data_IF_393507484093
#
_entry.id   IF_393507484093
#
_cell.length_a   1.000
_cell.length_b   1.000
_cell.length_c   1.000
_cell.angle_alpha   90.00
_cell.angle_beta   90.00
_cell.angle_gamma   90.00
#
_symmetry.space_group_name_H-M   'P 1'
#
loop_
_entity.id
_entity.type
_entity.pdbx_description
1 polymer ?
#
# COMPACT_ATOMS: atom_id res chain seq x y z
N UNK A 1 20.52 -7.23 -10.22
CA UNK A 1 20.23 -5.72 -10.61
C UNK A 1 21.65 -5.28 -11.21
N UNK A 2 22.37 -4.53 -10.25
CA UNK A 2 23.72 -4.02 -10.29
C UNK A 2 24.57 -4.52 -11.30
N UNK A 3 25.10 -5.90 -11.84
CA UNK A 3 25.49 -6.68 -12.54
C UNK A 3 25.10 -6.02 -14.02
N UNK A 4 23.63 -6.19 -14.63
CA UNK A 4 22.43 -5.47 -15.38
C UNK A 4 22.66 -4.14 -15.86
N UNK A 5 22.39 -3.08 -14.44
CA UNK A 5 22.69 -1.93 -14.94
C UNK A 5 24.39 -1.51 -15.42
N UNK A 6 25.73 -2.27 -14.79
CA UNK A 6 26.65 -2.10 -15.53
C UNK A 6 26.89 -2.09 -17.03
N UNK A 7 26.21 -3.51 -17.40
CA UNK A 7 26.16 -4.07 -18.23
C UNK A 7 25.54 -3.79 -19.45
N UNK A 8 23.93 -3.10 -19.30
CA UNK A 8 23.38 -2.27 -20.69
C UNK A 8 23.12 -0.83 -19.95
N UNK A 9 23.92 -0.03 -19.05
CA UNK A 9 23.77 1.39 -18.87
C UNK A 9 22.57 1.42 -18.16
N UNK A 10 21.90 0.94 -17.78
CA UNK A 10 20.49 1.24 -16.60
C UNK A 10 20.80 2.01 -15.54
N UNK A 11 19.42 1.61 -14.65
CA UNK A 11 19.44 2.35 -13.36
C UNK A 11 19.11 1.77 -12.25
N UNK A 12 19.38 2.01 -11.23
CA UNK A 12 19.29 0.87 -9.94
C UNK A 12 18.89 1.93 -8.96
N UNK A 13 17.69 1.53 -8.25
CA UNK A 13 17.27 1.71 -7.53
C UNK A 13 16.98 0.81 -6.43
N UNK A 14 17.50 1.14 -4.96
CA UNK A 14 17.11 0.33 -3.81
C UNK A 14 15.51 1.31 -3.12
N UNK A 15 14.78 0.38 -3.44
CA UNK A 15 13.41 0.92 -2.47
C UNK A 15 13.30 0.07 -1.21
N UNK A 16 12.93 0.41 -0.15
CA UNK A 16 13.00 -0.09 1.24
C UNK A 16 11.14 -0.22 1.43
N UNK A 17 10.28 -1.35 1.35
CA UNK A 17 9.15 -1.67 1.47
C UNK A 17 8.57 -1.43 3.31
N UNK A 18 8.53 -0.63 3.34
CA UNK A 18 8.16 0.01 4.66
C UNK A 18 7.22 0.36 5.31
N UNK A 19 6.00 -0.01 4.94
CA UNK A 19 4.42 0.15 4.83
C UNK A 19 3.58 -0.23 5.65
N UNK A 20 4.25 -1.29 6.66
CA UNK A 20 3.89 -2.41 7.73
C UNK A 20 4.27 -2.28 9.10
N UNK A 21 4.34 -1.21 9.91
CA UNK A 21 4.49 -1.17 10.93
C UNK A 21 4.51 -2.43 12.30
N UNK A 22 3.35 -2.82 11.77
CA UNK A 22 2.62 -4.06 12.62
C UNK A 22 3.58 -5.42 12.39
N UNK A 23 3.10 -5.78 10.93
CA UNK A 23 3.71 -6.91 10.79
C UNK A 23 4.79 -7.57 10.30
N UNK A 24 5.62 -6.93 9.39
CA UNK A 24 6.79 -6.67 9.15
C UNK A 24 7.48 -5.00 9.58
N UNK A 25 7.47 -4.96 10.67
CA UNK A 25 8.05 -3.45 11.73
C UNK A 25 9.04 -3.58 11.01
N UNK A 26 9.68 -2.62 10.05
CA UNK A 26 11.25 -1.91 9.60
C UNK A 26 11.73 -2.18 10.84
N UNK A 27 13.20 -2.50 10.59
CA UNK A 27 14.37 -2.42 11.21
C UNK A 27 15.34 -1.08 10.60
N UNK A 28 15.18 -0.55 12.22
CA UNK A 28 16.25 0.80 11.24
C UNK A 28 17.61 0.51 10.84
N UNK A 29 18.28 -0.23 11.74
CA UNK A 29 19.83 -0.47 11.18
C UNK A 29 19.89 -1.40 10.47
N UNK A 30 18.79 -2.20 10.06
CA UNK A 30 18.94 -2.53 8.87
C UNK A 30 18.85 -1.75 7.42
N UNK A 31 18.34 -0.87 7.14
CA UNK A 31 18.76 0.43 6.10
C UNK A 31 20.02 0.56 5.76
N UNK A 32 20.55 1.10 6.93
CA UNK A 32 21.95 1.03 7.07
C UNK A 32 23.01 -0.04 6.11
N UNK A 33 22.47 -1.18 6.77
CA UNK A 33 23.32 -2.49 7.01
C UNK A 33 23.18 -2.86 5.57
N UNK A 34 21.67 -2.74 4.67
CA UNK A 34 21.34 -3.27 3.16
C UNK A 34 22.52 -2.48 2.50
N UNK A 35 22.55 -1.19 2.71
CA UNK A 35 23.21 -0.49 1.71
C UNK A 35 24.57 -0.65 2.00
N UNK A 36 25.26 -0.65 3.33
CA UNK A 36 26.57 -1.07 3.33
C UNK A 36 26.51 -2.11 2.36
N UNK A 37 26.22 -3.68 2.12
CA UNK A 37 26.27 -4.90 2.02
C UNK A 37 26.00 -4.87 0.23
N UNK A 38 25.26 -3.72 -0.37
CA UNK A 38 25.40 -3.47 -1.27
C UNK A 38 26.76 -2.96 -1.89
N UNK A 39 27.22 -1.91 -1.41
CA UNK A 39 28.86 -1.37 -1.38
C UNK A 39 29.82 -2.28 -1.76
N UNK A 40 29.25 -3.56 -0.63
CA UNK A 40 30.74 -4.01 -0.42
C UNK A 40 30.63 -5.33 -1.21
N UNK A 41 29.74 -5.64 -1.97
CA UNK A 41 29.05 -6.38 -3.38
C UNK A 41 29.95 -5.60 -4.64
N UNK A 42 30.25 -4.05 -4.46
CA UNK A 42 30.78 -3.35 -5.48
C UNK A 42 29.72 -2.26 -6.28
N UNK A 43 28.23 -2.56 -5.91
CA UNK A 43 27.30 -1.90 -6.40
C UNK A 43 27.23 -0.65 -5.71
N UNK A 44 26.87 0.51 -6.77
CA UNK A 44 25.95 1.41 -6.42
C UNK A 44 24.90 1.89 -6.56
N UNK A 45 23.89 2.03 -5.92
CA UNK A 45 22.71 2.78 -6.57
C UNK A 45 22.42 3.68 -6.64
N UNK A 46 21.62 4.41 -8.28
CA UNK A 46 21.30 5.38 -8.39
C UNK A 46 20.46 6.33 -7.42
N UNK A 47 19.40 5.76 -6.73
CA UNK A 47 18.58 5.85 -5.99
C UNK A 47 18.52 4.81 -4.98
N UNK A 48 18.41 5.65 -3.57
CA UNK A 48 17.23 5.35 -2.63
C UNK A 48 16.25 5.63 -2.13
N UNK A 49 15.20 4.83 -1.95
CA UNK A 49 13.40 5.66 -1.66
C UNK A 49 13.39 4.76 -0.20
N UNK A 50 12.40 5.12 0.56
CA UNK A 50 11.33 4.42 1.75
C UNK A 50 10.01 4.85 0.84
N UNK A 51 9.63 3.72 0.62
CA UNK A 51 7.83 3.96 0.32
C UNK A 51 7.19 4.92 1.76
N UNK A 52 8.02 4.72 2.84
CA UNK A 52 7.09 5.45 4.09
C UNK A 52 7.36 7.07 3.65
N UNK A 53 7.65 7.29 2.79
CA UNK A 53 8.94 9.17 2.91
C UNK A 53 7.43 9.44 1.65
N UNK A 54 6.67 8.29 0.68
CA UNK A 54 6.11 8.46 -0.16
C UNK A 54 4.32 8.30 0.04
N UNK A 55 3.89 8.30 1.47
CA UNK A 55 2.69 8.27 1.58
C UNK A 55 1.69 9.61 1.20
N UNK A 56 2.37 10.67 1.15
CA UNK A 56 1.38 11.53 0.25
C UNK A 56 1.11 11.12 -1.39
N UNK A 57 2.01 10.64 -1.96
CA UNK A 57 1.86 10.53 -3.15
C UNK A 57 0.97 9.48 -3.24
N UNK A 58 0.42 8.21 -2.60
CA UNK A 58 0.00 7.22 -2.61
C UNK A 58 -1.05 7.61 -2.15
N UNK A 59 -1.27 8.68 -1.24
CA UNK A 59 -2.95 9.28 -1.19
C UNK A 59 -3.30 9.72 -1.98
N UNK A 60 -2.31 10.93 -3.19
CA UNK A 60 -3.22 11.44 -4.18
C UNK A 60 -3.71 10.64 -5.21
N UNK A 61 -2.92 9.37 -5.69
CA UNK A 61 -3.22 8.34 -6.42
C UNK A 61 -4.31 7.67 -5.91
N UNK A 62 -4.72 7.41 -4.93
CA UNK A 62 -5.89 6.99 -4.10
C UNK A 62 -6.88 7.67 -4.15
N UNK A 63 -6.85 9.09 -4.51
CA UNK A 63 -8.21 9.75 -4.58
C UNK A 63 -8.51 9.70 -5.91
N UNK A 64 -7.33 10.24 -6.87
CA UNK A 64 -8.04 9.82 -8.32
C UNK A 64 -8.46 8.44 -8.42
N UNK A 65 -8.22 7.30 -8.11
CA UNK A 65 -8.52 5.86 -7.89
C UNK A 65 -10.33 6.03 -7.59
N UNK A 66 -10.70 6.82 -6.24
CA UNK A 66 -12.08 7.14 -5.81
C UNK A 66 -12.52 7.95 -6.96
N UNK A 67 -12.08 9.06 -7.52
CA UNK A 67 -12.98 10.11 -8.32
C UNK A 67 -12.97 9.54 -10.05
N UNK A 68 -12.67 8.23 -10.49
CA UNK A 68 -12.76 7.62 -11.37
C UNK A 68 -14.11 6.29 -10.68
N UNK A 69 -14.22 6.47 -9.55
CA UNK A 69 -15.37 5.29 -9.35
C UNK A 69 -14.90 3.65 -8.92
N UNK A 70 -13.39 3.76 -9.31
CA UNK A 70 -12.36 2.46 -9.31
C UNK A 70 -12.10 1.99 -7.49
N UNK A 71 -12.47 2.77 -6.69
CA UNK A 71 -12.35 2.40 -5.42
C UNK A 71 -13.39 2.32 -4.70
N UNK A 72 -14.00 1.95 -3.23
CA UNK A 72 -14.74 1.82 -2.34
C UNK A 72 -14.52 1.36 -0.89
N UNK A 73 -14.80 2.37 -0.30
CA UNK A 73 -14.76 2.04 1.77
C UNK A 73 -15.35 0.91 2.23
N UNK A 74 -14.45 0.23 2.36
CA UNK A 74 -15.66 -1.32 3.50
C UNK A 74 -15.18 -1.55 5.16
N UNK A 75 -15.92 -1.42 5.15
CA UNK A 75 -15.84 -2.03 6.95
C UNK A 75 -16.50 -3.23 7.45
N UNK A 76 -16.83 -4.33 6.55
CA UNK A 76 -16.90 -5.46 6.54
C UNK A 76 -16.01 -6.36 7.35
N UNK A 77 -16.02 -7.08 8.28
CA UNK A 77 -15.28 -7.60 8.78
C UNK A 77 -14.66 -8.54 8.03
N UNK A 78 -13.19 -9.10 7.80
CA UNK A 78 -12.41 -9.70 7.38
C UNK A 78 -12.65 -10.82 6.87
N UNK A 79 -13.57 -12.01 7.84
CA UNK A 79 -13.92 -13.06 7.97
C UNK A 79 -15.10 -13.14 7.02
N UNK A 80 -16.30 -11.80 6.62
CA UNK A 80 -17.16 -12.08 6.15
C UNK A 80 -17.13 -11.82 4.79
N UNK A 81 -15.98 -10.62 4.69
CA UNK A 81 -15.47 -9.99 3.24
C UNK A 81 -14.96 -11.33 2.43
N UNK A 82 -13.82 -12.38 3.41
CA UNK A 82 -13.56 -13.18 2.35
C UNK A 82 -14.69 -14.05 1.86
N UNK A 83 -15.07 -14.73 2.79
CA UNK A 83 -16.87 -15.33 2.37
C UNK A 83 -17.36 -14.96 1.36
N UNK A 84 -18.12 -13.21 1.03
CA UNK A 84 -18.38 -13.02 -0.10
C UNK A 84 -17.17 -13.58 -1.12
N UNK A 85 -16.14 -12.60 -0.93
CA UNK A 85 -15.34 -12.79 -2.14
C UNK A 85 -15.18 -14.03 -2.84
N UNK A 86 -14.64 -14.57 -2.11
CA UNK A 86 -14.41 -16.69 -2.61
C UNK A 86 -15.25 -16.94 -3.03
N UNK A 87 -16.81 -16.50 -2.74
CA UNK A 87 -17.86 -16.73 -3.39
C UNK A 87 -18.55 -16.38 -4.87
N UNK A 88 -17.89 -14.79 -4.88
CA UNK A 88 -17.66 -14.22 -6.22
C UNK A 88 -19.16 -13.29 -5.57
N UNK A 89 -19.46 -13.00 -4.59
CA UNK A 89 -20.63 -12.21 -4.72
C UNK A 89 -19.65 -10.60 -3.53
N UNK A 90 -20.31 -9.81 -3.78
CA UNK A 90 -20.02 -7.92 -3.73
C UNK A 90 -19.98 -7.76 -2.58
N UNK A 91 -19.67 -7.36 -1.95
CA UNK A 91 -19.56 -6.63 -0.61
C UNK A 91 -20.78 -5.77 -0.45
N UNK A 92 -21.72 -4.93 0.49
CA UNK A 92 -22.68 -4.34 0.30
C UNK A 92 -22.24 -2.58 -0.31
N UNK A 93 -20.89 -2.78 0.20
CA UNK A 93 -19.95 -1.56 0.51
C UNK A 93 -20.07 -0.91 -1.10
N UNK A 94 -19.71 -1.89 -2.22
CA UNK A 94 -18.94 -2.08 -2.96
C UNK A 94 -20.17 -0.68 -4.17
N UNK A 95 -21.38 -0.31 -3.93
CA UNK A 95 -22.07 0.58 -4.40
C UNK A 95 -22.05 1.81 -4.45
N UNK A 96 -21.05 2.06 -3.00
CA UNK A 96 -21.30 3.58 -2.40
C UNK A 96 -20.68 4.66 -3.35
N UNK A 97 -20.95 5.83 -2.94
CA UNK A 97 -21.06 6.45 -4.21
C UNK A 97 -19.89 7.50 -3.88
N UNK A 98 -19.17 8.06 -5.10
CA UNK A 98 -17.71 8.49 -5.32
C UNK A 98 -17.65 9.58 -3.62
N UNK A 99 -18.64 10.37 -3.54
CA UNK A 99 -18.62 11.48 -2.81
C UNK A 99 -18.75 11.03 -1.22
N UNK A 100 -19.34 10.03 -0.83
CA UNK A 100 -19.40 9.20 0.23
C UNK A 100 -17.51 8.24 0.55
N UNK A 101 -17.46 7.46 -0.57
CA UNK A 101 -15.70 6.87 -0.46
C UNK A 101 -15.18 8.01 -0.26
N UNK A 102 -15.10 8.82 -0.69
CA UNK A 102 -14.23 10.22 -0.66
C UNK A 102 -13.87 10.83 0.26
N UNK A 103 -15.36 11.04 1.21
CA UNK A 103 -15.44 11.51 2.50
C UNK A 103 -14.68 10.66 3.89
N UNK A 104 -14.99 9.28 3.37
CA UNK A 104 -14.19 8.09 4.01
C UNK A 104 -13.17 7.77 4.23
N UNK A 105 -12.66 8.26 2.85
CA UNK A 105 -11.05 8.00 2.60
C UNK A 105 -10.46 8.97 3.21
N UNK A 106 -10.82 10.11 3.00
CA UNK A 106 -10.26 11.44 3.98
C UNK A 106 -10.12 11.35 5.69
N UNK A 107 -11.44 10.49 6.17
CA UNK A 107 -11.43 10.32 7.42
C UNK A 107 -10.08 8.97 7.97
N UNK A 108 -9.98 8.06 6.74
CA UNK A 108 -8.62 6.99 6.90
C UNK A 108 -7.82 8.10 6.99
N UNK A 109 -7.51 8.92 6.12
CA UNK A 109 -5.93 9.39 5.85
C UNK A 109 -6.13 10.15 7.57
N UNK A 110 -7.20 10.92 8.01
CA UNK A 110 -6.98 12.01 9.00
C UNK A 110 -6.92 11.46 10.64
N UNK A 111 -6.83 9.70 10.07
CA UNK A 111 -6.53 8.71 11.26
C UNK A 111 -7.75 8.44 12.09
N UNK A 112 -9.13 8.87 11.60
CA UNK A 112 -10.40 8.63 12.85
C UNK A 112 -10.51 7.30 12.49
N UNK A 113 -10.30 6.74 11.66
CA UNK A 113 -10.64 4.82 12.22
C UNK A 113 -9.52 3.81 12.75
N UNK A 114 -10.04 2.86 13.79
CA UNK A 114 -8.74 2.20 14.34
C UNK A 114 -8.53 1.07 13.44
N UNK A 115 -7.30 0.44 14.02
CA UNK A 115 -6.98 -1.22 12.41
C UNK A 115 -8.68 -2.03 13.01
N UNK A 116 -8.93 -1.67 11.62
CA UNK A 116 -9.86 -3.50 11.38
C UNK A 116 -10.91 -2.67 10.87
N UNK A 117 -11.58 -1.63 11.39
CA UNK A 117 -12.55 -0.56 11.16
C UNK A 117 -12.89 -0.31 9.97
N UNK A 118 -12.08 0.16 9.26
CA UNK A 118 -12.16 0.46 7.64
C UNK A 118 -11.14 0.09 6.41
N UNK A 119 -11.44 0.02 4.88
CA UNK A 119 -10.28 -0.45 4.26
C UNK A 119 -10.54 0.44 3.27
N UNK A 120 -9.74 0.76 2.21
CA UNK A 120 -10.26 1.13 1.06
C UNK A 120 -10.08 0.10 0.07
N UNK A 121 -10.80 -0.69 -0.91
CA UNK A 121 -10.57 -1.46 -1.85
C UNK A 121 -10.33 -0.89 -3.60
N UNK A 122 -9.80 -1.66 -3.92
CA UNK A 122 -9.92 -1.56 -5.14
C UNK A 122 -11.11 -1.97 -5.86
N UNK A 123 -12.35 -1.38 -6.77
CA UNK A 123 -13.04 -2.67 -7.75
C UNK A 123 -12.15 -3.00 -8.72
N UNK A 124 -12.53 -4.30 -9.08
CA UNK A 124 -11.97 -5.28 -9.56
C UNK A 124 -13.29 -6.21 -10.17
N UNK A 125 -12.98 -7.33 -11.67
CA UNK A 125 -14.10 -8.31 -11.79
C UNK A 125 -14.06 -9.17 -10.64
N UNK A 126 -15.48 -9.31 -9.57
CA UNK A 126 -15.58 -10.28 -8.24
C UNK A 126 -15.68 -11.52 -8.58
N UNK A 127 -16.08 -11.50 -10.14
CA UNK A 127 -16.14 -12.85 -10.42
C UNK A 127 -15.22 -13.79 -11.18
N UNK A 128 -13.78 -12.98 -11.03
CA UNK A 128 -12.65 -13.42 -11.84
C UNK A 128 -12.07 -15.04 -10.85
N UNK A 129 -11.86 -15.63 -11.78
CA UNK A 129 -11.67 -16.63 -11.28
C UNK A 129 -10.60 -17.15 -10.39
N UNK A 130 -9.27 -16.24 -10.48
CA UNK A 130 -8.53 -15.84 -9.03
C UNK A 130 -9.22 -15.11 -8.24
N UNK A 131 -9.45 -15.84 -6.85
CA UNK A 131 -9.77 -14.62 -6.09
C UNK A 131 -9.50 -13.33 -5.41
N UNK A 132 -7.62 -13.86 -5.48
CA UNK A 132 -6.59 -12.87 -4.97
C UNK A 132 -7.26 -11.55 -5.61
N UNK A 133 -7.61 -11.17 -7.17
CA UNK A 133 -8.08 -10.34 -7.77
C UNK A 133 -8.99 -9.41 -7.73
N UNK A 134 -9.69 -10.50 -7.20
CA UNK A 134 -11.41 -9.90 -6.79
C UNK A 134 -10.95 -8.80 -5.34
N UNK A 135 -11.64 -7.29 -5.78
CA UNK A 135 -11.61 -6.71 -4.45
C UNK A 135 -10.77 -6.38 -3.41
N UNK A 136 -9.74 -6.26 -3.89
CA UNK A 136 -8.25 -6.24 -2.63
C UNK A 136 -8.34 -4.97 -1.98
N UNK A 137 -7.44 -5.02 -0.88
CA UNK A 137 -7.02 -3.81 -0.41
C UNK A 137 -6.12 -2.99 -0.73
N UNK A 138 -6.78 -1.80 -1.10
CA UNK A 138 -5.44 -0.71 -1.52
C UNK A 138 -4.78 -0.05 -0.19
N UNK A 139 -5.70 0.26 1.03
CA UNK A 139 -5.24 0.95 1.97
C UNK A 139 -5.85 0.18 3.59
N UNK A 140 -5.12 0.17 4.21
CA UNK A 140 -5.87 -0.39 5.93
C UNK A 140 -5.35 0.82 6.78
N UNK A 141 -6.00 0.69 7.76
CA UNK A 141 -5.73 1.51 9.18
C UNK A 141 -4.88 0.48 9.65
N UNK A 142 -3.74 1.10 10.83
CA UNK A 142 -2.77 0.31 11.07
C UNK A 142 -2.53 1.21 12.80
N UNK A 143 -3.03 0.91 14.05
CA UNK A 143 -2.79 1.57 15.18
C UNK A 143 -0.95 1.62 15.46
N UNK A 144 -0.30 0.34 15.20
CA UNK A 144 1.26 0.44 15.34
C UNK A 144 1.71 1.92 14.83
N UNK A 145 2.68 2.61 15.76
CA UNK A 145 3.27 3.59 15.18
C UNK A 145 4.46 3.39 14.23
N UNK A 146 5.00 3.91 13.60
CA UNK A 146 6.11 3.48 12.48
C UNK A 146 7.01 3.67 13.15
N UNK A 147 8.24 2.89 13.16
CA UNK A 147 9.50 3.13 14.08
C UNK A 147 10.40 4.44 13.45
N UNK A 148 10.47 5.31 12.32
CA UNK A 148 10.82 6.53 11.67
C UNK A 148 9.73 7.15 12.55
N UNK A 149 10.86 8.17 12.63
CA UNK A 149 9.63 9.94 13.43
C UNK A 149 8.93 9.98 12.69
N UNK A 150 9.19 10.17 11.27
CA UNK A 150 8.83 10.92 10.03
C UNK A 150 7.37 10.26 9.66
N UNK A 151 7.34 8.93 9.95
CA UNK A 151 6.46 8.64 9.70
C UNK A 151 5.43 7.71 10.42
N UNK A 152 5.74 8.45 11.95
CA UNK A 152 5.09 7.67 12.70
C UNK A 152 3.49 8.71 12.95
N UNK A 153 3.18 9.34 12.60
CA UNK A 153 2.19 9.90 12.78
C UNK A 153 0.94 9.42 11.52
N UNK A 154 1.15 8.38 10.66
CA UNK A 154 0.54 8.15 9.77
C UNK A 154 0.07 6.80 10.14
N UNK A 155 -1.46 6.82 10.20
CA UNK A 155 -2.00 5.55 10.04
C UNK A 155 -2.74 4.69 9.21
N UNK A 156 -3.19 5.17 7.82
CA UNK A 156 -3.43 4.93 6.88
C UNK A 156 -2.33 4.27 6.24
N UNK A 157 -2.45 3.06 5.83
CA UNK A 157 -1.31 2.60 4.92
C UNK A 157 -1.85 1.77 4.10
N UNK A 158 -0.33 2.15 2.94
CA UNK A 158 -1.20 1.37 1.31
C UNK A 158 -0.97 -0.19 1.77
N UNK A 159 -1.09 -1.02 0.92
CA UNK A 159 -0.98 -2.76 0.64
C UNK A 159 0.35 -2.53 -0.40
N UNK A 160 1.05 -3.57 -0.34
CA UNK A 160 2.51 -3.47 -1.01
C UNK A 160 2.11 -3.61 -2.48
N UNK A 161 0.78 -4.49 -2.67
CA UNK A 161 0.32 -4.04 -4.50
C UNK A 161 0.01 -3.07 -4.79
N UNK A 162 -0.61 -1.72 -4.03
CA UNK A 162 -1.22 -0.67 -4.22
C UNK A 162 0.05 0.14 -4.38
N UNK A 163 1.35 -0.03 -3.72
CA UNK A 163 2.37 0.45 -3.54
C UNK A 163 3.42 0.42 -4.53
N UNK A 164 3.32 -0.90 -5.29
CA UNK A 164 4.28 -1.49 -6.70
C UNK A 164 3.75 -0.52 -7.70
N UNK A 165 2.26 -1.11 -7.54
CA UNK A 165 1.58 -0.11 -8.60
C UNK A 165 1.78 1.24 -9.12
N UNK A 166 2.38 2.20 -7.87
CA UNK A 166 2.56 3.80 -7.95
C UNK A 166 4.31 3.29 -8.42
N UNK A 167 5.03 2.89 -7.93
CA UNK A 167 6.31 3.06 -7.64
C UNK A 167 7.06 1.96 -8.52
N UNK A 168 6.42 1.36 -9.56
CA UNK A 168 7.08 0.29 -10.52
C UNK A 168 6.62 0.77 -12.15
N UNK A 169 5.78 2.16 -11.74
CA UNK A 169 5.66 2.82 -13.03
C UNK A 169 6.44 3.71 -13.83
#
# INVERSE_FOLDING_TARGET
IGTYKERYDGWFCVRFDDTDPETKRPDLDAYDGILEDIQYLGFEPDEVMKASDRMETYYEHARELVEMGGAYTCSCPQGEFSDMKNSGQACPHRDKDVETTMAEFEDMVAGEYTSGEMVLRVKTDIEHKNPALRDWVAFRMIDTPHPRPEAADYRCWPMLDFQSGVDDH
#
